data_IF_655355249055
#
_entry.id   IF_655355249055
#
_cell.length_a   1.000
_cell.length_b   1.000
_cell.length_c   1.000
_cell.angle_alpha   90.00
_cell.angle_beta   90.00
_cell.angle_gamma   90.00
#
_symmetry.space_group_name_H-M   'P 1'
#
loop_
_entity.id
_entity.type
_entity.pdbx_description
1 polymer ?
#
# COMPACT_ATOMS: atom_id res chain seq x y z
N UNK A 1 19.26 -5.98 13.25
CA UNK A 1 18.21 -5.75 12.30
C UNK A 1 17.63 -6.20 11.57
N UNK A 2 16.67 -7.35 11.23
CA UNK A 2 16.76 -8.46 10.38
C UNK A 2 15.92 -7.59 9.11
N UNK A 3 15.83 -6.79 7.60
CA UNK A 3 15.38 -6.90 6.56
C UNK A 3 15.09 -8.42 6.44
N UNK A 4 13.53 -8.31 6.54
CA UNK A 4 12.49 -9.72 5.96
C UNK A 4 13.19 -10.51 4.71
N UNK A 5 13.46 -11.53 4.82
CA UNK A 5 13.83 -12.60 3.84
C UNK A 5 12.47 -12.99 2.69
N UNK A 6 10.77 -12.53 3.61
CA UNK A 6 10.01 -13.28 2.62
C UNK A 6 9.20 -12.30 3.11
N UNK A 7 8.14 -12.28 2.12
CA UNK A 7 6.79 -11.08 1.65
C UNK A 7 6.48 -11.54 2.60
N UNK A 8 6.15 -10.55 3.89
CA UNK A 8 5.55 -10.08 4.69
C UNK A 8 4.23 -9.93 4.81
N UNK A 9 3.66 -9.83 3.89
CA UNK A 9 2.01 -9.41 3.19
C UNK A 9 1.54 -10.83 2.65
N UNK A 10 2.05 -11.68 2.45
CA UNK A 10 1.53 -13.05 2.09
C UNK A 10 0.74 -13.95 2.81
N UNK A 11 -0.03 -14.32 2.51
CA UNK A 11 -0.92 -15.25 3.58
C UNK A 11 -1.32 -16.51 3.47
N UNK A 12 -1.47 -17.02 4.58
CA UNK A 12 -1.22 -18.35 4.23
C UNK A 12 -3.34 -19.08 4.44
N UNK A 13 -3.59 -20.47 4.01
CA UNK A 13 -4.54 -21.07 3.64
C UNK A 13 -5.51 -20.51 5.46
N UNK A 14 -6.46 -20.71 5.59
CA UNK A 14 -7.24 -20.90 6.47
C UNK A 14 -8.05 -22.26 6.49
N UNK A 15 -8.34 -22.13 7.84
CA UNK A 15 -9.28 -22.84 8.39
C UNK A 15 -10.49 -23.44 7.28
N UNK A 16 -11.60 -22.19 6.92
CA UNK A 16 -12.49 -22.29 5.83
C UNK A 16 -11.41 -22.01 4.33
N UNK A 17 -13.00 -22.83 3.68
CA UNK A 17 -12.45 -22.44 2.11
C UNK A 17 -12.49 -20.73 1.74
N UNK A 18 -11.78 -19.95 0.83
CA UNK A 18 -11.84 -18.32 0.60
C UNK A 18 -11.39 -17.54 2.43
N UNK A 19 -11.03 -18.70 3.36
CA UNK A 19 -10.07 -17.93 4.15
C UNK A 19 -8.75 -17.95 4.47
N UNK A 20 -8.49 -17.01 4.81
CA UNK A 20 -6.79 -16.76 4.95
C UNK A 20 -6.04 -16.26 6.23
N UNK A 21 -5.27 -16.48 6.70
CA UNK A 21 -4.22 -15.17 7.97
C UNK A 21 -2.94 -15.13 7.39
N UNK A 22 -2.71 -13.76 7.68
CA UNK A 22 -1.64 -13.24 7.99
C UNK A 22 -1.05 -13.24 9.21
N UNK A 23 0.13 -13.68 9.35
CA UNK A 23 0.75 -14.12 10.59
C UNK A 23 1.34 -12.46 10.77
N UNK A 24 1.23 -11.60 11.51
CA UNK A 24 1.82 -10.47 11.63
C UNK A 24 3.30 -10.17 12.58
N UNK A 25 4.32 -10.11 11.36
CA UNK A 25 5.29 -9.96 11.80
C UNK A 25 5.68 -8.47 11.92
N UNK A 26 7.35 -8.12 12.72
CA UNK A 26 7.72 -6.56 12.51
C UNK A 26 7.72 -5.64 11.47
N UNK A 27 7.87 -6.31 10.73
CA UNK A 27 8.24 -6.11 9.12
C UNK A 27 6.89 -5.15 8.72
N UNK A 28 5.76 -6.05 9.12
CA UNK A 28 3.88 -5.88 8.57
C UNK A 28 3.81 -4.48 9.00
N UNK A 29 4.68 -4.09 10.86
CA UNK A 29 3.81 -3.12 11.79
C UNK A 29 4.52 -1.63 11.23
N UNK A 30 3.96 -0.77 11.97
CA UNK A 30 4.44 0.83 12.22
C UNK A 30 3.69 0.92 13.72
N UNK A 31 4.13 2.27 14.22
CA UNK A 31 3.65 3.25 15.16
C UNK A 31 4.85 2.96 16.29
N UNK A 32 4.59 3.72 17.65
CA UNK A 32 5.62 3.33 18.49
C UNK A 32 5.70 2.32 19.26
N UNK A 33 6.95 2.13 20.21
CA UNK A 33 7.42 1.21 20.91
C UNK A 33 6.41 0.63 21.76
N UNK A 34 6.10 -0.75 22.14
CA UNK A 34 4.90 -1.26 22.86
C UNK A 34 3.31 -0.88 21.96
N UNK A 35 3.27 0.05 21.14
CA UNK A 35 1.92 -0.03 20.57
C UNK A 35 2.11 -0.41 19.05
N UNK A 36 2.44 -1.44 18.13
CA UNK A 36 2.40 -1.57 17.11
C UNK A 36 0.95 -1.87 16.49
N UNK A 37 0.76 -1.62 15.35
CA UNK A 37 0.30 -2.07 14.44
C UNK A 37 0.73 -2.32 13.28
N UNK A 38 -0.62 -3.20 12.52
CA UNK A 38 -0.60 -3.62 11.28
C UNK A 38 -0.35 -2.12 9.62
N UNK A 39 0.40 -1.82 9.20
CA UNK A 39 0.52 -0.57 8.42
C UNK A 39 -0.79 -0.84 7.34
N UNK A 40 -1.82 0.05 6.91
CA UNK A 40 -2.50 0.04 6.03
C UNK A 40 -2.29 -0.53 4.81
N UNK A 41 -1.16 -0.21 4.20
CA UNK A 41 -1.29 -0.73 2.93
C UNK A 41 -0.51 -2.62 3.03
N UNK A 42 0.03 -2.72 4.16
CA UNK A 42 0.45 -3.99 4.33
C UNK A 42 -1.27 -4.73 4.88
N UNK A 43 -2.26 -4.60 5.41
CA UNK A 43 -3.29 -4.86 5.66
C UNK A 43 -3.83 -5.00 4.19
N UNK A 44 -3.56 -3.99 3.00
CA UNK A 44 -4.42 -4.21 1.71
C UNK A 44 -3.29 -5.39 0.91
N UNK A 45 -2.59 -5.41 1.35
CA UNK A 45 -1.54 -6.07 0.57
C UNK A 45 -1.75 -7.50 0.49
N UNK A 46 -1.98 -8.11 2.15
CA UNK A 46 -2.40 -9.24 2.25
C UNK A 46 -3.79 -9.56 2.11
N UNK A 47 -4.70 -8.58 1.82
CA UNK A 47 -6.09 -8.60 1.70
C UNK A 47 -6.12 -8.93 -0.60
N UNK A 48 -4.90 -7.95 -0.82
CA UNK A 48 -4.56 -8.75 -2.73
C UNK A 48 -4.22 -10.07 -2.59
N UNK A 49 -3.37 -10.61 -1.98
CA UNK A 49 -2.89 -11.57 -1.94
C UNK A 49 -3.61 -12.58 -1.76
N UNK A 50 -4.94 -12.96 -0.75
CA UNK A 50 -6.34 -13.58 -0.35
C UNK A 50 -7.04 -13.45 -1.40
N UNK A 51 -7.32 -12.24 -2.12
CA UNK A 51 -8.09 -12.22 -2.99
C UNK A 51 -7.34 -12.94 -4.76
N UNK A 52 -6.48 -13.06 -5.07
CA UNK A 52 -5.48 -13.38 -6.34
C UNK A 52 -5.17 -14.87 -5.62
N UNK A 53 -5.17 -15.25 -4.73
CA UNK A 53 -5.53 -16.89 -4.60
C UNK A 53 -6.43 -17.57 -4.27
N UNK A 54 -7.46 -16.49 -3.62
CA UNK A 54 -9.08 -17.52 -4.30
C UNK A 54 -9.41 -17.34 -5.33
N UNK A 55 -9.56 -16.48 -5.86
CA UNK A 55 -9.84 -16.14 -7.45
C UNK A 55 -8.92 -16.93 -8.60
N UNK A 56 -7.83 -17.26 -8.36
CA UNK A 56 -6.64 -17.61 -9.36
C UNK A 56 -6.50 -16.43 -10.03
N UNK A 57 -6.73 -15.48 -10.19
CA UNK A 57 -6.95 -14.08 -11.03
C UNK A 57 -6.12 -12.85 -10.72
N UNK A 58 -5.33 -12.46 -11.24
CA UNK A 58 -4.60 -10.97 -11.20
C UNK A 58 -5.55 -9.92 -10.48
N UNK A 59 -5.33 -8.93 -9.54
CA UNK A 59 -5.87 -7.86 -9.24
C UNK A 59 -5.96 -6.75 -10.14
N UNK A 60 -7.34 -6.29 -10.46
CA UNK A 60 -7.39 -4.83 -11.93
C UNK A 60 -7.13 -4.15 -10.58
N UNK A 61 -8.27 -3.53 -9.26
CA UNK A 61 -8.62 -2.71 -8.80
C UNK A 61 -8.79 -3.12 -7.43
N UNK A 62 -8.75 -2.40 -6.20
CA UNK A 62 -9.09 -1.95 -4.88
C UNK A 62 -9.41 -1.50 -4.18
N UNK A 63 -10.56 -1.57 -3.42
CA UNK A 63 -10.71 -0.39 -3.18
C UNK A 63 -10.78 -0.78 -1.21
N UNK A 64 -9.95 -0.14 0.02
CA UNK A 64 -10.39 -0.96 1.18
C UNK A 64 -10.61 0.51 2.07
N UNK A 65 -11.54 0.12 3.28
CA UNK A 65 -12.08 0.97 4.12
C UNK A 65 -11.21 0.26 5.98
N UNK A 66 -10.61 1.69 6.00
CA UNK A 66 -9.93 1.66 7.29
C UNK A 66 -11.08 1.79 8.65
N UNK A 67 -11.46 0.52 9.25
CA UNK A 67 -12.50 0.77 10.09
C UNK A 67 -12.04 0.68 11.57
N UNK A 68 -10.74 0.36 11.83
CA UNK A 68 -10.40 0.31 13.66
C UNK A 68 -9.14 -0.38 13.57
N UNK A 69 -8.36 0.35 14.43
CA UNK A 69 -7.31 -0.48 14.70
C UNK A 69 -6.92 -1.86 14.44
N UNK A 70 -5.54 -2.23 14.22
CA UNK A 70 -5.16 -3.12 14.42
C UNK A 70 -3.83 -3.51 15.69
N UNK A 71 -3.96 -2.61 16.74
CA UNK A 71 -3.03 -2.29 17.74
C UNK A 71 -2.88 -4.17 18.31
N UNK A 72 -1.78 -4.58 18.67
CA UNK A 72 -1.57 -5.71 18.92
C UNK A 72 -2.10 -7.00 18.06
N UNK A 73 -2.04 -6.66 16.74
CA UNK A 73 -2.72 -7.63 16.14
C UNK A 73 -1.48 -8.91 16.09
N UNK A 74 -1.81 -10.28 16.55
CA UNK A 74 -0.55 -11.38 16.22
C UNK A 74 -1.04 -12.30 14.67
N UNK A 75 -2.40 -11.97 14.45
CA UNK A 75 -2.52 -12.07 13.19
C UNK A 75 -3.81 -11.35 12.45
N UNK A 76 -4.13 -11.38 11.44
CA UNK A 76 -5.10 -11.29 10.40
C UNK A 76 -5.77 -11.84 9.80
N UNK A 77 -7.22 -12.62 10.07
CA UNK A 77 -8.26 -13.23 9.98
C UNK A 77 -8.82 -12.26 7.88
N UNK A 78 -8.44 -12.99 6.86
CA UNK A 78 -9.38 -12.62 5.75
C UNK A 78 -10.05 -13.27 5.17
N UNK A 79 -11.04 -13.02 4.73
CA UNK A 79 -12.31 -13.64 4.36
C UNK A 79 -12.93 -13.55 2.74
N UNK A 80 -12.91 -14.27 1.68
CA UNK A 80 -12.98 -13.10 0.73
C UNK A 80 -14.08 -14.32 -0.10
N UNK A 81 -14.70 -13.24 -0.90
CA UNK A 81 -16.04 -13.81 -1.25
C UNK A 81 -16.12 -13.05 -2.88
N UNK A 82 -16.85 -14.24 -3.78
CA UNK A 82 -17.14 -13.47 -5.13
C UNK A 82 -18.28 -12.72 -5.00
N UNK A 83 -18.96 -11.91 -5.15
CA UNK A 83 -19.78 -10.86 -4.94
C UNK A 83 -20.60 -11.16 -6.32
N UNK A 84 -19.88 -10.92 -6.82
CA UNK A 84 -20.55 -10.46 -8.74
C UNK A 84 -19.39 -11.25 -10.07
N UNK A 85 -19.95 -10.53 -11.10
CA UNK A 85 -19.37 -10.75 -12.26
C UNK A 85 -19.45 -12.08 -12.92
N UNK A 86 -18.24 -12.08 -13.62
CA UNK A 86 -18.23 -13.76 -14.79
C UNK A 86 -16.53 -14.25 -14.54
N UNK A 87 -16.58 -15.28 -15.04
CA UNK A 87 -15.18 -16.18 -14.92
C UNK A 87 -14.12 -14.97 -15.63
N UNK A 88 -14.16 -14.55 -16.64
CA UNK A 88 -13.08 -13.82 -16.84
C UNK A 88 -12.65 -12.03 -16.56
N UNK A 89 -14.09 -11.83 -15.27
CA UNK A 89 -13.88 -11.06 -14.76
C UNK A 89 -14.59 -10.31 -13.56
N UNK A 90 -13.83 -11.07 -12.08
CA UNK A 90 -14.95 -11.31 -10.54
C UNK A 90 -15.25 -10.09 -10.13
N UNK A 91 -16.19 -9.34 -8.97
CA UNK A 91 -16.58 -8.18 -8.06
C UNK A 91 -16.36 -9.31 -6.89
N UNK A 92 -15.14 -8.65 -6.39
CA UNK A 92 -14.96 -9.57 -5.00
C UNK A 92 -15.38 -8.60 -3.85
N UNK A 93 -15.02 -9.07 -2.33
CA UNK A 93 -15.21 -9.02 -1.48
C UNK A 93 -14.09 -9.27 -0.76
N UNK A 94 -13.35 -8.71 0.23
CA UNK A 94 -12.46 -9.06 1.62
C UNK A 94 -12.95 -8.73 2.83
N UNK A 95 -12.79 -9.37 3.93
CA UNK A 95 -13.27 -8.67 4.95
C UNK A 95 -11.87 -8.87 5.98
N UNK A 96 -11.58 -8.05 6.51
CA UNK A 96 -10.07 -8.43 7.30
C UNK A 96 -10.82 -8.06 8.87
N UNK A 97 -10.16 -9.18 9.65
CA UNK A 97 -10.28 -9.27 11.35
C UNK A 97 -9.49 -9.51 12.41
N UNK A 98 -9.25 -8.89 13.43
CA UNK A 98 -8.29 -9.18 13.98
C UNK A 98 -8.99 -9.49 15.45
N UNK A 99 -8.79 -10.49 15.83
CA UNK A 99 -9.51 -10.71 17.71
C UNK A 99 -11.57 -10.88 17.00
N UNK A 100 -11.87 -11.49 15.91
CA UNK A 100 -13.28 -11.77 15.71
C UNK A 100 -13.23 -10.21 15.44
N UNK A 101 -13.16 -8.79 15.64
CA UNK A 101 -13.66 -7.54 15.06
C UNK A 101 -12.89 -7.13 13.78
N UNK A 102 -13.96 -6.97 12.83
CA UNK A 102 -13.50 -6.49 11.43
C UNK A 102 -12.61 -5.04 11.69
N UNK A 103 -11.61 -5.24 11.38
CA UNK A 103 -10.99 -3.95 10.89
C UNK A 103 -10.45 -3.27 9.92
N UNK A 104 -10.95 -3.88 8.44
CA UNK A 104 -11.09 -3.34 7.36
C UNK A 104 -12.16 -4.11 6.43
N UNK A 105 -12.46 -3.17 5.64
CA UNK A 105 -12.97 -3.97 4.07
C UNK A 105 -12.84 -3.88 3.03
N UNK A 106 -12.70 -4.90 2.34
CA UNK A 106 -12.01 -4.62 0.66
C UNK A 106 -13.15 -5.28 -0.48
N UNK A 107 -13.59 -3.76 -1.03
CA UNK A 107 -13.63 -3.98 -2.48
C UNK A 107 -13.37 -4.05 -3.81
N UNK A 108 -13.07 -5.60 -4.66
CA UNK A 108 -12.19 -5.29 -5.62
C UNK A 108 -12.38 -6.34 -7.03
N UNK A 109 -11.95 -6.38 -8.13
CA UNK A 109 -12.45 -6.85 -9.12
C UNK A 109 -10.86 -7.45 -9.73
N UNK A 110 -10.86 -8.18 -9.88
CA UNK A 110 -9.72 -9.70 -10.16
C UNK A 110 -10.07 -10.36 -11.83
N UNK A 111 -9.78 -10.46 -12.70
CA UNK A 111 -9.03 -10.95 -13.61
C UNK A 111 -9.08 -10.33 -15.29
N UNK A 112 -9.32 -10.52 -16.00
CA UNK A 112 -8.58 -10.07 -17.61
C UNK A 112 -9.42 -10.46 -18.34
N UNK A 113 -9.81 -9.83 -19.56
CA UNK A 113 -10.15 -10.11 -20.69
C UNK A 113 -8.76 -10.01 -22.03
N UNK A 114 -8.36 -11.27 -22.36
CA UNK A 114 -7.50 -11.11 -23.16
C UNK A 114 -8.26 -11.77 -25.08
N UNK A 115 -7.33 -11.61 -25.76
CA UNK A 115 -6.35 -10.48 -25.63
C UNK A 115 -6.47 -9.36 -25.71
N UNK A 116 -5.48 -8.28 -24.92
CA UNK A 116 -6.08 -7.13 -24.99
C UNK A 116 -4.42 -6.36 -25.54
N UNK A 117 -4.34 -5.26 -25.74
CA UNK A 117 -3.46 -4.62 -25.90
C UNK A 117 -3.21 -3.39 -24.94
N UNK A 118 -1.76 -3.35 -24.42
CA UNK A 118 -1.76 -2.38 -23.15
C UNK A 118 -1.30 -1.12 -23.97
N UNK A 119 -2.49 0.04 -23.38
CA UNK A 119 -1.80 1.21 -23.95
C UNK A 119 -1.79 2.22 -22.96
N UNK A 120 -0.46 3.09 -22.43
CA UNK A 120 -0.07 4.08 -21.31
C UNK A 120 -0.01 5.58 -21.91
N UNK A 121 -1.14 5.84 -21.17
CA UNK A 121 -1.24 7.44 -21.47
C UNK A 121 -0.38 8.28 -20.33
N UNK A 122 -0.26 7.88 -18.81
CA UNK A 122 0.34 8.59 -18.12
C UNK A 122 1.89 8.73 -18.19
N UNK A 123 2.52 9.66 -18.20
CA UNK A 123 4.38 9.58 -18.55
C UNK A 123 4.67 10.18 -17.02
N UNK A 124 5.93 9.20 -16.68
CA UNK A 124 6.79 9.72 -15.47
C UNK A 124 7.33 11.16 -15.70
N UNK A 125 7.10 11.91 -14.75
CA UNK A 125 7.62 13.12 -14.52
C UNK A 125 9.06 13.43 -14.85
N UNK A 126 9.96 14.41 -15.06
CA UNK A 126 11.32 14.45 -15.21
C UNK A 126 11.69 14.70 -13.40
N UNK A 127 12.30 13.69 -12.69
CA UNK A 127 13.01 13.92 -11.40
C UNK A 127 14.25 13.18 -11.09
N UNK A 128 15.06 13.27 -10.66
CA UNK A 128 16.26 13.21 -10.43
C UNK A 128 16.10 11.47 -10.51
N UNK A 129 17.17 10.55 -10.76
CA UNK A 129 17.45 9.23 -10.48
C UNK A 129 17.83 8.81 -9.18
N UNK A 130 17.12 7.73 -8.44
CA UNK A 130 17.41 7.33 -7.01
C UNK A 130 18.83 7.40 -6.76
N UNK A 131 19.89 7.38 -7.69
CA UNK A 131 21.40 7.49 -7.11
C UNK A 131 21.69 8.71 -6.53
N UNK A 132 21.20 9.98 -7.60
CA UNK A 132 21.11 11.39 -7.61
C UNK A 132 20.27 11.76 -6.23
N UNK A 133 19.60 11.11 -5.56
CA UNK A 133 18.47 11.51 -4.45
C UNK A 133 19.47 11.30 -3.53
N UNK A 134 19.09 12.79 -2.13
CA UNK A 134 19.23 12.47 -1.05
C UNK A 134 19.22 10.91 0.06
N UNK A 135 19.09 9.94 0.78
CA UNK A 135 18.55 9.50 1.45
C UNK A 135 17.18 9.74 1.89
N UNK A 136 15.91 9.24 2.12
CA UNK A 136 14.80 9.71 3.36
C UNK A 136 15.46 9.55 4.33
N UNK A 137 14.56 10.25 5.76
CA UNK A 137 14.85 9.71 6.85
C UNK A 137 14.54 8.59 7.18
N UNK A 138 15.23 7.74 8.64
CA UNK A 138 14.22 6.71 8.69
C UNK A 138 14.26 7.07 10.00
N UNK A 139 14.48 8.16 10.81
CA UNK A 139 14.42 7.92 11.94
C UNK A 139 13.74 8.15 13.18
N UNK A 140 12.28 7.53 12.91
CA UNK A 140 10.77 7.47 13.96
C UNK A 140 10.33 6.01 14.12
N UNK A 141 11.23 5.00 13.47
CA UNK A 141 10.38 3.77 13.80
C UNK A 141 11.34 3.06 14.59
N UNK A 142 10.54 2.23 15.17
CA UNK A 142 11.16 1.03 16.03
C UNK A 142 12.31 0.04 15.12
N UNK A 143 12.99 0.31 15.53
CA UNK A 143 14.16 -0.87 14.76
C UNK A 143 13.43 -2.60 14.37
N UNK A 144 13.58 -2.85 13.12
CA UNK A 144 12.89 -4.05 12.72
C UNK A 144 11.55 -4.00 11.84
N UNK A 145 11.17 -3.04 12.10
CA UNK A 145 9.67 -2.64 11.73
C UNK A 145 9.74 -2.40 10.27
N UNK A 146 8.29 -2.11 9.33
CA UNK A 146 8.33 -1.87 7.93
C UNK A 146 8.87 -0.87 7.72
N UNK A 147 9.62 0.26 8.57
CA UNK A 147 10.50 1.21 8.29
C UNK A 147 11.84 0.77 7.79
N UNK A 148 12.55 -0.61 8.18
CA UNK A 148 13.44 -0.51 8.27
C UNK A 148 13.76 -1.90 6.53
N UNK A 149 12.55 -2.12 6.25
CA UNK A 149 12.21 -3.13 4.93
C UNK A 149 12.19 -2.04 3.76
N UNK A 150 12.29 -0.51 3.76
CA UNK A 150 12.71 -0.05 2.54
C UNK A 150 13.70 0.69 2.50
N UNK A 151 14.16 1.07 1.23
CA UNK A 151 15.07 2.04 0.88
C UNK A 151 14.55 3.17 0.31
N UNK A 152 14.43 4.68 0.91
CA UNK A 152 14.11 5.56 0.55
C UNK A 152 14.71 6.67 0.16
N UNK A 153 14.56 7.20 -0.90
CA UNK A 153 14.70 8.78 -1.68
C UNK A 153 14.20 9.54 -2.04
N UNK A 154 14.36 10.36 -1.39
CA UNK A 154 13.58 12.13 -2.16
C UNK A 154 13.76 12.75 -3.56
N UNK A 155 13.32 12.75 -4.20
CA UNK A 155 13.69 13.21 -5.86
C UNK A 155 12.81 14.69 -5.92
N UNK A 156 11.78 14.94 -5.37
CA UNK A 156 11.59 15.68 -5.35
C UNK A 156 10.16 16.34 -4.05
N UNK A 157 9.95 17.30 -3.19
CA UNK A 157 9.33 17.69 -2.11
C UNK A 157 8.75 19.58 -2.23
N UNK A 158 7.51 19.32 -2.66
CA UNK A 158 6.39 20.90 -2.88
C UNK A 158 5.24 20.68 -2.09
N UNK A 159 5.36 21.22 -0.94
CA UNK A 159 4.80 21.60 0.18
C UNK A 159 3.73 22.29 -0.16
N UNK A 160 4.14 23.26 -0.67
CA UNK A 160 2.96 24.44 -1.15
C UNK A 160 2.13 24.22 -1.94
N UNK A 161 2.21 23.16 -2.91
CA UNK A 161 1.77 22.81 -4.12
C UNK A 161 1.31 21.47 -3.93
N UNK A 162 1.17 21.20 -2.51
CA UNK A 162 0.55 19.14 -2.29
C UNK A 162 1.73 18.52 -2.76
N UNK A 163 2.78 18.45 -3.78
CA UNK A 163 3.35 17.18 -3.98
C UNK A 163 4.76 16.48 -3.81
N UNK A 164 4.94 15.51 -4.28
CA UNK A 164 6.20 14.78 -3.63
C UNK A 164 6.28 13.69 -4.70
N UNK A 165 7.36 13.25 -4.93
CA UNK A 165 8.05 12.30 -5.86
C UNK A 165 9.19 11.36 -4.79
N UNK A 166 8.56 10.36 -4.53
CA UNK A 166 9.11 9.83 -3.51
C UNK A 166 9.99 8.19 -4.22
N UNK A 167 11.17 7.97 -4.59
CA UNK A 167 11.68 6.52 -4.68
C UNK A 167 11.69 5.68 -3.73
N UNK A 168 11.31 4.53 -3.61
CA UNK A 168 11.27 2.81 -2.67
C UNK A 168 11.32 2.07 -3.00
N UNK A 169 12.34 1.20 -2.83
CA UNK A 169 12.83 0.13 -2.94
C UNK A 169 12.73 -1.20 -1.63
N UNK A 170 12.32 -2.31 -2.15
CA UNK A 170 12.56 -2.89 -0.99
C UNK A 170 14.05 -3.60 -1.00
N UNK A 171 14.44 -3.23 0.80
CA UNK A 171 15.81 -3.94 0.64
C UNK A 171 16.21 -5.25 0.85
N UNK A 172 15.10 -5.89 0.75
CA UNK A 172 15.45 -7.22 0.61
C UNK A 172 15.15 -8.11 -1.23
N UNK A 173 15.24 -7.08 -1.75
CA UNK A 173 14.88 -7.42 -3.48
C UNK A 173 13.57 -7.68 -3.85
N UNK A 174 12.55 -7.48 -2.91
CA UNK A 174 10.74 -8.22 -3.11
C UNK A 174 10.68 -7.02 -4.97
N UNK A 175 10.29 -7.56 -5.58
CA UNK A 175 9.39 -7.17 -7.09
C UNK A 175 8.34 -6.40 -6.33
N UNK A 176 8.08 -5.57 -7.45
CA UNK A 176 7.09 -4.58 -7.08
C UNK A 176 5.83 -5.29 -8.23
N UNK A 177 5.05 -6.28 -7.28
CA UNK A 177 4.12 -7.10 -7.65
C UNK A 177 2.90 -6.17 -7.24
N UNK A 178 1.49 -6.81 -7.53
CA UNK A 178 0.30 -6.20 -7.05
C UNK A 178 0.01 -5.71 -5.28
N UNK A 179 0.85 -6.66 -4.07
CA UNK A 179 1.00 -6.81 -2.76
C UNK A 179 2.17 -6.00 -2.52
N UNK A 180 3.32 -5.68 -3.14
CA UNK A 180 4.27 -4.67 -2.69
C UNK A 180 3.59 -3.21 -3.43
N UNK A 181 3.13 -3.10 -4.47
CA UNK A 181 2.89 -1.52 -5.12
C UNK A 181 1.59 -1.06 -4.35
N UNK A 182 0.82 -2.27 -3.20
CA UNK A 182 0.02 -1.97 -2.28
C UNK A 182 0.50 -1.54 -1.42
N UNK A 183 1.39 -1.72 -0.88
CA UNK A 183 1.86 -1.03 0.56
C UNK A 183 2.49 0.15 0.30
N UNK A 184 3.10 0.12 -1.24
CA UNK A 184 3.49 1.15 -1.42
C UNK A 184 2.73 2.58 -1.33
N UNK A 185 1.73 2.25 -2.63
CA UNK A 185 0.49 3.08 -2.67
C UNK A 185 -0.02 3.96 -1.00
N UNK A 186 0.17 2.90 0.19
CA UNK A 186 -0.19 3.95 1.52
C UNK A 186 0.94 4.69 2.46
N UNK A 187 1.85 5.09 1.21
CA UNK A 187 2.78 6.04 1.47
C UNK A 187 2.03 7.35 1.43
N UNK A 188 1.23 7.58 1.40
CA UNK A 188 0.74 8.82 0.84
C UNK A 188 0.26 9.83 2.25
N UNK A 189 0.32 9.43 3.33
CA UNK A 189 -0.18 10.66 4.50
C UNK A 189 1.12 10.66 5.01
N UNK A 190 2.48 9.82 4.19
CA UNK A 190 3.75 10.29 4.27
C UNK A 190 4.38 11.61 3.77
N UNK A 191 3.59 12.02 2.39
CA UNK A 191 3.91 12.64 1.52
C UNK A 191 3.94 14.24 2.15
N UNK A 192 3.51 14.46 3.11
CA UNK A 192 3.61 15.72 3.47
C UNK A 192 3.79 16.11 5.32
N UNK A 193 4.39 17.17 5.64
CA UNK A 193 4.49 17.47 6.94
C UNK A 193 3.20 18.02 7.98
N UNK A 194 2.05 18.24 7.20
CA UNK A 194 0.71 18.47 7.74
C UNK A 194 0.07 17.42 8.26
N UNK A 195 0.53 16.32 7.36
CA UNK A 195 -0.42 14.70 7.71
C UNK A 195 0.08 13.85 8.19
N UNK A 196 1.52 14.30 8.58
CA UNK A 196 2.04 13.41 10.19
C UNK A 196 1.19 13.48 10.97
N UNK A 197 1.50 11.56 10.81
CA UNK A 197 0.61 11.41 12.61
C UNK A 197 -1.11 11.61 12.30
N UNK A 198 -1.50 11.88 11.15
CA UNK A 198 -3.00 11.33 10.79
C UNK A 198 -3.14 9.94 10.78
N UNK A 199 -4.37 9.64 10.22
CA UNK A 199 -4.96 8.08 10.27
C UNK A 199 -5.71 8.58 8.69
N UNK A 200 -5.45 7.08 7.81
CA UNK A 200 -5.57 6.83 6.71
C UNK A 200 -7.48 6.31 6.75
N UNK A 201 -8.05 7.00 5.97
CA UNK A 201 -9.64 6.64 5.84
C UNK A 201 -10.18 5.07 4.85
N UNK A 202 -9.36 5.74 3.64
CA UNK A 202 -9.38 4.38 3.04
C UNK A 202 -8.12 4.35 1.89
N UNK A 203 -8.13 3.40 0.83
CA UNK A 203 -6.80 3.58 -0.06
C UNK A 203 -7.72 3.04 -1.36
N UNK A 204 -7.85 3.86 -2.45
CA UNK A 204 -8.29 2.85 -3.98
C UNK A 204 -6.81 2.62 -4.63
N UNK A 205 -6.90 1.28 -4.80
CA UNK A 205 -5.53 0.88 -5.52
C UNK A 205 -5.56 0.05 -7.09
N UNK A 206 -4.85 0.78 -8.13
CA UNK A 206 -5.45 0.32 -9.65
C UNK A 206 -3.97 -0.48 -10.00
N UNK A 207 -4.18 -1.82 -9.70
CA UNK A 207 -2.77 -2.89 -10.36
C UNK A 207 -2.56 -2.39 -11.98
N UNK A 208 -1.92 -2.23 -12.53
CA UNK A 208 -1.34 -2.25 -14.17
C UNK A 208 -0.50 -3.24 -14.45
N UNK A 209 0.54 -2.97 -13.94
CA UNK A 209 1.99 -4.20 -14.48
C UNK A 209 2.82 -4.22 -12.74
N UNK A 210 3.67 -5.32 -12.84
CA UNK A 210 4.74 -5.40 -11.91
C UNK A 210 6.32 -5.27 -12.67
N UNK A 211 6.94 -4.87 -11.91
CA UNK A 211 8.33 -5.21 -12.57
C UNK A 211 8.79 -6.30 -11.40
N UNK A 212 9.86 -6.66 -11.89
CA UNK A 212 11.32 -7.45 -11.38
C UNK A 212 11.99 -7.32 -10.18
N UNK A 213 12.41 -6.19 -10.45
CA UNK A 213 13.35 -5.47 -9.45
C UNK A 213 13.12 -3.97 -9.74
N UNK A 214 13.58 -3.39 -8.66
CA UNK A 214 13.86 -1.97 -8.54
C UNK A 214 13.27 -0.81 -8.10
N UNK A 215 13.68 0.44 -8.53
CA UNK A 215 13.07 1.49 -7.71
C UNK A 215 11.78 1.22 -8.34
N UNK A 216 10.84 2.21 -7.48
CA UNK A 216 9.20 2.52 -7.80
C UNK A 216 9.63 3.93 -6.97
N UNK A 217 9.10 5.02 -8.34
CA UNK A 217 8.61 6.77 -7.96
C UNK A 217 6.93 6.43 -7.57
N UNK A 218 6.47 6.72 -6.59
CA UNK A 218 5.45 7.10 -6.27
C UNK A 218 5.46 8.82 -5.94
N UNK A 219 4.60 9.10 -7.13
CA UNK A 219 4.34 10.80 -7.33
C UNK A 219 2.98 11.10 -6.77
N UNK A 220 2.96 11.32 -5.79
CA UNK A 220 1.59 11.65 -4.95
C UNK A 220 1.80 13.18 -4.72
N UNK A 221 0.15 13.60 -4.89
CA UNK A 221 -0.66 14.95 -5.51
C UNK A 221 -1.27 14.89 -5.00
N UNK A 222 -1.71 15.91 -3.44
CA UNK A 222 -2.49 16.28 -2.63
C UNK A 222 -3.57 17.12 -3.36
N UNK A 223 -4.94 16.74 -3.52
CA UNK A 223 -5.61 18.13 -4.22
C UNK A 223 -6.47 18.61 -2.98
N UNK A 224 -6.86 18.64 -2.19
CA UNK A 224 -7.43 19.41 -0.88
C UNK A 224 -6.87 18.77 0.83
N UNK A 225 -6.92 19.92 1.17
CA UNK A 225 -6.96 20.17 2.69
C UNK A 225 -8.10 20.73 2.92
N UNK A 226 -9.00 20.17 3.69
CA UNK A 226 -10.18 20.94 3.96
C UNK A 226 -11.23 20.13 5.12
N UNK A 227 -11.67 20.49 5.85
CA UNK A 227 -12.63 19.89 7.30
C UNK A 227 -11.76 18.47 8.10
N UNK A 228 -10.65 19.12 8.44
CA UNK A 228 -9.60 18.19 9.29
C UNK A 228 -9.18 16.96 8.21
N UNK A 229 -9.58 16.93 7.39
CA UNK A 229 -9.45 15.79 6.12
C UNK A 229 -8.50 15.99 5.06
N UNK A 230 -8.09 15.31 4.43
CA UNK A 230 -7.10 15.52 3.70
C UNK A 230 -7.36 14.50 2.26
N UNK A 231 -7.24 14.44 0.89
CA UNK A 231 -7.82 13.90 -0.03
C UNK A 231 -6.47 13.92 -1.39
N UNK A 232 -6.22 13.04 -1.66
CA UNK A 232 -5.34 12.81 -3.25
C UNK A 232 -4.96 11.70 -3.64
N UNK A 233 -3.90 11.80 -4.79
CA UNK A 233 -4.15 10.18 -5.31
C UNK A 233 -2.39 10.50 -5.98
N UNK A 234 -2.10 9.24 -6.10
CA UNK A 234 -0.21 8.99 -6.63
C UNK A 234 -0.41 8.15 -7.70
N UNK A 235 0.92 8.39 -8.63
CA UNK A 235 0.99 7.54 -9.52
C UNK A 235 2.31 6.68 -9.68
N UNK A 236 2.75 5.49 -9.50
CA UNK A 236 3.87 4.45 -8.97
C UNK A 236 4.03 4.37 -10.64
N UNK A 237 5.62 4.36 -10.91
CA UNK A 237 6.26 4.46 -11.70
C UNK A 237 7.50 3.43 -11.67
N UNK A 238 8.01 2.51 -12.36
CA UNK A 238 8.98 2.01 -12.21
C UNK A 238 10.24 2.83 -13.12
N UNK A 239 11.97 2.51 -12.70
CA UNK A 239 12.95 3.35 -12.84
C UNK A 239 12.66 3.51 -14.39
N UNK A 240 12.62 2.97 -15.02
CA UNK A 240 12.38 2.96 -16.69
C UNK A 240 11.53 3.91 -17.15
N UNK A 241 10.06 4.12 -16.20
CA UNK A 241 9.20 5.22 -16.73
C UNK A 241 8.14 4.23 -16.90
N UNK A 242 7.72 3.30 -16.99
CA UNK A 242 6.69 2.27 -16.79
C UNK A 242 5.41 2.53 -15.99
N UNK A 243 4.14 2.78 -16.33
CA UNK A 243 3.32 3.26 -15.05
C UNK A 243 3.20 1.58 -14.83
N UNK A 244 3.30 1.59 -13.65
CA UNK A 244 2.91 0.46 -12.88
C UNK A 244 1.45 0.30 -11.65
N UNK A 245 1.17 1.32 -11.35
CA UNK A 245 0.04 1.11 -10.26
C UNK A 245 -0.31 2.95 -10.15
N UNK A 246 -2.04 2.97 -10.02
CA UNK A 246 -2.59 4.37 -9.47
C UNK A 246 -2.90 4.38 -8.02
N UNK A 247 -2.95 5.06 -7.42
CA UNK A 247 -3.91 5.38 -6.51
C UNK A 247 -4.59 6.61 -5.75
N UNK A 248 -5.32 6.30 -4.98
CA UNK A 248 -6.14 7.86 -4.54
C UNK A 248 -6.53 7.41 -2.88
N UNK A 249 -6.50 8.12 -1.99
CA UNK A 249 -6.64 8.00 -0.60
C UNK A 249 -7.13 9.61 -0.10
N UNK A 250 -8.35 8.77 1.16
CA UNK A 250 -8.53 10.60 1.60
C UNK A 250 -7.79 10.01 3.60
N UNK A 251 -7.45 10.95 3.95
CA UNK A 251 -6.90 11.05 5.35
C UNK A 251 -7.31 12.09 6.47
N UNK A 252 -7.90 11.61 7.74
CA UNK A 252 -8.11 12.46 8.90
C UNK A 252 -6.94 13.26 8.90
N UNK A 253 -6.61 14.38 8.83
CA UNK A 253 -5.12 15.27 9.70
C UNK A 253 -5.17 14.96 11.61
N UNK A 254 -3.96 14.55 11.90
CA UNK A 254 -3.61 15.01 13.05
C UNK A 254 -3.99 16.03 14.79
N UNK A 255 -4.96 15.77 14.81
CA UNK A 255 -5.20 16.38 16.35
C UNK A 255 -4.32 17.22 16.66
N UNK A 256 -3.32 17.07 16.64
CA UNK A 256 -2.26 18.08 16.59
C UNK A 256 -1.31 17.62 16.11
N UNK A 257 -1.21 19.03 15.43
CA UNK A 257 0.15 19.07 14.00
C UNK A 257 1.75 18.72 14.59
N UNK A 258 2.21 17.69 14.37
CA UNK A 258 3.87 18.08 14.49
C UNK A 258 5.11 18.87 14.12
N UNK A 259 5.18 19.60 14.78
CA UNK A 259 5.97 20.75 14.38
C UNK A 259 7.16 20.03 13.62
N UNK A 260 7.48 20.86 12.49
CA UNK A 260 8.14 20.44 11.79
C UNK A 260 9.77 20.66 12.30
#
# INVERSE_FOLDING_TARGET
>A
MSVSRFPFWRVAPGEREGEFILPVMPPATVGPEGAPHVMGGVALAAAVDALELASSQTLLWSNIQFLAPTTHAEELLVSCEQCGGGQSVGQWLAEIRSNGRVTHRVNAALGAREPSEQRVFSAMPDVPAPDDCAPGDRGWGVPGTLGDQFDFRIAMEDEERGMQALWSRSQAGFKADSGWLAIVSDFFLGAHPATRGGSSLDDTFRFIQGCDDGWVLSVTEFAAFDRGVVHGSAKNFSQDGRLLAISSQSGVLPRIPRTP
#
